data_IF_986846708142
#
_entry.id   IF_986846708142
#
_cell.length_a   1.000
_cell.length_b   1.000
_cell.length_c   1.000
_cell.angle_alpha   90.00
_cell.angle_beta   90.00
_cell.angle_gamma   90.00
#
_symmetry.space_group_name_H-M   'P 1'
#
loop_
_entity.id
_entity.type
_entity.pdbx_description
1 polymer ?
#
# COMPACT_ATOMS: atom_id res chain seq x y z
N UNK A 1 17.14 -34.94 -5.18
CA UNK A 1 17.21 -33.61 -4.11
C UNK A 1 16.40 -32.58 -4.69
N UNK A 2 16.16 -31.34 -3.98
CA UNK A 2 15.76 -30.39 -4.79
C UNK A 2 16.85 -28.91 -4.53
N UNK A 3 16.60 -28.23 -5.63
CA UNK A 3 17.23 -26.82 -5.39
C UNK A 3 16.31 -25.41 -5.20
N UNK A 4 16.76 -24.88 -4.52
CA UNK A 4 15.19 -23.55 -5.16
C UNK A 4 16.30 -22.49 -4.90
N UNK A 5 16.25 -21.72 -6.14
CA UNK A 5 16.02 -20.34 -6.58
C UNK A 5 15.30 -19.44 -6.82
N UNK A 6 15.48 -18.17 -6.33
CA UNK A 6 14.86 -16.95 -6.02
C UNK A 6 15.43 -15.73 -6.37
N UNK A 7 14.12 -14.98 -7.34
CA UNK A 7 14.75 -13.59 -7.74
C UNK A 7 13.95 -13.13 -7.80
N UNK A 8 13.32 -11.39 -7.97
CA UNK A 8 11.99 -10.67 -8.35
C UNK A 8 11.25 -10.90 -9.39
N UNK A 9 10.20 -11.43 -9.15
CA UNK A 9 9.12 -12.09 -9.83
C UNK A 9 8.79 -13.35 -10.01
N UNK A 10 9.97 -14.30 -9.77
CA UNK A 10 10.02 -15.42 -10.71
C UNK A 10 10.87 -16.44 -9.20
N UNK A 11 10.64 -17.46 -9.33
CA UNK A 11 11.03 -18.76 -8.39
C UNK A 11 11.23 -20.54 -9.49
N UNK A 12 12.80 -20.68 -9.35
CA UNK A 12 13.12 -21.60 -9.95
C UNK A 12 13.13 -22.83 -9.55
N UNK A 13 12.62 -24.11 -9.30
CA UNK A 13 12.38 -25.16 -8.50
C UNK A 13 13.14 -26.56 -9.38
N UNK A 14 14.57 -27.00 -9.11
CA UNK A 14 15.21 -27.84 -9.72
C UNK A 14 15.25 -29.23 -8.94
N UNK A 15 14.49 -30.13 -9.53
CA UNK A 15 14.26 -31.52 -9.12
C UNK A 15 15.70 -32.22 -10.02
N UNK A 16 16.34 -32.78 -9.07
CA UNK A 16 17.03 -33.92 -9.32
C UNK A 16 16.87 -35.29 -8.52
N UNK A 17 17.51 -36.08 -9.69
CA UNK A 17 18.00 -37.91 -9.60
C UNK A 17 15.93 -37.93 -10.17
N UNK A 18 16.18 -38.08 -11.41
CA UNK A 18 15.06 -38.51 -12.07
C UNK A 18 15.68 -40.06 -12.94
N UNK A 19 14.70 -40.63 -13.69
CA UNK A 19 15.04 -41.94 -13.78
C UNK A 19 16.01 -41.44 -15.19
N UNK A 20 17.16 -42.10 -15.42
CA UNK A 20 18.55 -41.87 -16.25
C UNK A 20 17.87 -42.17 -17.56
N UNK A 21 18.20 -41.21 -18.63
CA UNK A 21 18.11 -41.20 -20.19
C UNK A 21 18.68 -42.91 -20.62
N UNK A 22 17.63 -43.08 -21.45
CA UNK A 22 18.39 -44.47 -22.72
C UNK A 22 18.90 -44.53 -23.54
N UNK A 23 19.07 -43.24 -24.48
CA UNK A 23 19.58 -43.05 -25.68
C UNK A 23 20.59 -41.95 -25.87
N UNK A 24 20.11 -40.35 -25.07
CA UNK A 24 20.51 -39.55 -25.17
C UNK A 24 21.24 -38.71 -23.81
N UNK A 25 21.81 -37.97 -23.58
CA UNK A 25 22.27 -37.45 -22.47
C UNK A 25 23.57 -38.22 -21.22
N UNK A 26 24.31 -38.95 -22.28
CA UNK A 26 25.14 -39.83 -21.32
C UNK A 26 24.65 -40.68 -20.27
N UNK A 27 23.44 -41.28 -19.90
CA UNK A 27 22.70 -41.77 -19.77
C UNK A 27 22.74 -41.32 -17.97
N UNK A 28 22.80 -40.27 -17.91
CA UNK A 28 22.90 -39.34 -16.62
C UNK A 28 21.28 -39.43 -16.59
N UNK A 29 21.18 -38.99 -15.21
CA UNK A 29 19.54 -38.77 -14.52
C UNK A 29 19.21 -37.43 -14.87
N UNK A 30 17.74 -37.36 -15.07
CA UNK A 30 16.67 -36.29 -15.80
C UNK A 30 16.55 -35.57 -14.15
N UNK A 31 16.77 -34.53 -14.63
CA UNK A 31 16.90 -32.88 -14.07
C UNK A 31 15.87 -31.92 -14.69
N UNK A 32 14.98 -32.09 -13.39
CA UNK A 32 13.61 -31.15 -13.78
C UNK A 32 13.44 -29.92 -13.59
N UNK A 33 12.94 -28.67 -14.20
CA UNK A 33 13.14 -27.22 -13.63
C UNK A 33 12.32 -26.63 -14.05
N UNK A 34 11.38 -26.50 -12.92
CA UNK A 34 9.93 -25.57 -12.96
C UNK A 34 10.43 -23.95 -12.17
N UNK A 35 10.20 -23.24 -13.67
CA UNK A 35 10.15 -21.90 -13.82
C UNK A 35 8.74 -21.17 -13.21
N UNK A 36 8.58 -20.74 -12.44
CA UNK A 36 7.43 -20.45 -11.88
C UNK A 36 7.23 -18.62 -12.04
N UNK A 37 6.84 -17.85 -12.70
CA UNK A 37 6.95 -16.42 -13.52
C UNK A 37 5.22 -16.22 -12.53
N UNK A 38 5.85 -15.05 -12.10
CA UNK A 38 4.98 -14.11 -11.58
C UNK A 38 3.71 -13.62 -12.48
N UNK A 39 2.26 -14.09 -12.30
CA UNK A 39 1.24 -13.98 -12.69
C UNK A 39 -0.06 -13.09 -11.86
N UNK A 40 -0.03 -12.11 -12.15
CA UNK A 40 -0.74 -11.70 -10.67
C UNK A 40 -2.43 -12.26 -10.62
N UNK A 41 -2.83 -12.18 -11.72
CA UNK A 41 -4.54 -12.73 -11.71
C UNK A 41 -4.60 -13.76 -11.97
N UNK A 42 -3.63 -14.72 -11.72
CA UNK A 42 -3.63 -16.34 -11.35
C UNK A 42 -2.98 -17.12 -10.28
N UNK A 43 -3.88 -17.79 -9.91
CA UNK A 43 -3.62 -18.29 -8.54
C UNK A 43 -2.54 -19.85 -9.52
N UNK A 44 -2.81 -20.41 -10.23
CA UNK A 44 -2.28 -21.71 -10.76
C UNK A 44 -2.64 -21.50 -12.16
N UNK A 45 -1.24 -20.96 -12.76
CA UNK A 45 -1.22 -21.23 -14.40
C UNK A 45 -1.43 -22.38 -15.04
N UNK A 46 -1.32 -22.04 -16.17
CA UNK A 46 -1.26 -23.44 -17.02
C UNK A 46 0.26 -24.13 -17.14
N UNK A 47 0.66 -25.16 -16.92
CA UNK A 47 1.77 -26.28 -17.06
C UNK A 47 2.16 -26.49 -17.98
N UNK A 48 3.22 -25.78 -18.28
CA UNK A 48 3.42 -25.75 -19.94
C UNK A 48 4.97 -26.27 -20.42
N UNK A 49 5.48 -27.22 -21.03
CA UNK A 49 7.13 -27.29 -21.32
C UNK A 49 7.27 -26.06 -22.11
N UNK A 50 8.54 -25.61 -21.66
CA UNK A 50 9.08 -24.64 -22.29
C UNK A 50 10.59 -24.57 -22.95
N UNK A 51 10.97 -25.53 -22.05
CA UNK A 51 12.21 -25.97 -23.22
C UNK A 51 12.29 -27.60 -22.77
N UNK A 52 13.03 -28.47 -23.76
CA UNK A 52 13.62 -29.40 -23.53
C UNK A 52 14.43 -29.78 -23.82
N UNK A 53 15.85 -29.98 -23.70
CA UNK A 53 17.33 -29.69 -23.27
C UNK A 53 17.66 -31.33 -24.06
N UNK A 54 17.01 -32.35 -25.20
CA UNK A 54 17.28 -33.52 -25.48
C UNK A 54 18.86 -33.20 -26.37
N UNK A 55 18.88 -32.40 -26.97
CA UNK A 55 19.46 -32.03 -28.29
C UNK A 55 21.40 -32.33 -28.73
N UNK A 56 21.92 -32.11 -27.35
CA UNK A 56 23.17 -31.45 -27.56
C UNK A 56 24.00 -32.94 -26.92
N UNK A 57 24.30 -33.81 -28.10
CA UNK A 57 25.15 -35.26 -27.68
C UNK A 57 26.24 -35.28 -27.03
N UNK A 58 26.86 -34.03 -26.91
CA UNK A 58 28.52 -33.33 -26.10
C UNK A 58 27.86 -32.69 -24.58
N UNK A 59 27.10 -32.44 -24.56
CA UNK A 59 27.06 -31.57 -23.03
C UNK A 59 26.00 -32.80 -22.02
N UNK A 60 26.59 -32.29 -21.04
CA UNK A 60 26.46 -33.08 -20.08
C UNK A 60 24.96 -32.70 -19.09
N UNK A 61 24.47 -31.76 -18.90
CA UNK A 61 23.81 -30.79 -18.49
C UNK A 61 22.07 -31.09 -19.30
N UNK A 62 21.72 -32.06 -19.52
CA UNK A 62 20.23 -32.32 -19.93
C UNK A 62 19.33 -32.14 -19.21
N UNK A 63 18.39 -30.86 -19.26
CA UNK A 63 17.07 -30.77 -18.17
C UNK A 63 15.59 -30.45 -19.24
N UNK A 64 14.72 -30.59 -18.68
CA UNK A 64 13.39 -29.97 -18.92
C UNK A 64 13.26 -28.99 -18.14
N UNK A 65 12.37 -28.16 -18.94
CA UNK A 65 12.05 -26.96 -18.14
C UNK A 65 10.27 -26.79 -18.55
N UNK A 66 10.08 -26.50 -17.55
CA UNK A 66 8.05 -26.06 -17.40
C UNK A 66 8.46 -24.86 -16.82
N UNK A 67 7.45 -24.27 -17.35
CA UNK A 67 6.70 -22.65 -16.87
C UNK A 67 5.26 -22.81 -16.40
N UNK A 68 5.38 -21.87 -15.69
CA UNK A 68 3.87 -21.97 -14.81
C UNK A 68 3.51 -20.58 -14.41
N UNK A 69 2.67 -20.18 -14.87
CA UNK A 69 2.19 -18.60 -14.03
C UNK A 69 1.79 -18.93 -12.72
N UNK A 70 2.38 -18.15 -11.63
CA UNK A 70 1.29 -18.07 -10.12
C UNK A 70 1.57 -16.87 -9.76
N UNK A 71 0.24 -16.41 -9.10
CA UNK A 71 0.57 -14.96 -8.32
C UNK A 71 1.56 -14.97 -6.94
N UNK A 72 2.05 -16.16 -6.36
CA UNK A 72 2.64 -16.40 -5.28
C UNK A 72 4.35 -16.16 -5.71
N UNK A 73 4.58 -15.88 -6.77
CA UNK A 73 5.76 -15.66 -7.24
C UNK A 73 6.09 -14.13 -7.40
N UNK A 74 4.91 -13.37 -7.74
CA UNK A 74 5.02 -12.18 -7.79
C UNK A 74 5.32 -11.13 -6.15
N UNK A 75 6.88 -10.67 -6.42
CA UNK A 75 7.49 -10.18 -5.03
C UNK A 75 6.90 -8.69 -4.91
N UNK A 76 5.95 -7.91 -6.03
CA UNK A 76 5.19 -6.87 -6.00
C UNK A 76 4.23 -7.27 -4.59
N UNK A 77 4.01 -6.88 -3.80
CA UNK A 77 2.50 -6.74 -2.97
C UNK A 77 1.22 -6.82 -3.64
N UNK A 78 0.64 -7.46 -4.24
CA UNK A 78 -1.11 -7.52 -4.33
C UNK A 78 -1.63 -6.27 -3.93
N UNK A 79 -1.17 -5.60 -3.10
CA UNK A 79 -1.77 -4.65 -2.23
C UNK A 79 -1.53 -3.27 -3.11
N UNK A 80 -0.60 -3.26 -3.68
CA UNK A 80 -0.30 -1.72 -4.48
C UNK A 80 -0.88 -2.24 -6.24
N UNK A 81 -1.27 -2.76 -6.24
CA UNK A 81 -1.85 -2.58 -8.24
C UNK A 81 -3.46 -3.12 -8.06
N UNK A 82 -4.10 -3.41 -7.03
CA UNK A 82 -5.47 -3.24 -7.72
C UNK A 82 -6.25 -2.47 -6.29
N UNK A 83 -5.75 -2.14 -5.23
CA UNK A 83 -6.49 -1.28 -4.63
C UNK A 83 -5.43 -0.26 -4.06
N UNK A 84 -5.30 1.44 -4.97
CA UNK A 84 -5.60 2.68 -4.46
C UNK A 84 -6.94 2.95 -3.58
N UNK A 85 -7.08 2.12 -2.63
CA UNK A 85 -8.11 2.54 -1.07
C UNK A 85 -7.37 3.22 -0.58
N UNK A 86 -7.77 4.60 -0.79
CA UNK A 86 -7.17 6.07 -0.26
C UNK A 86 -8.12 5.64 1.47
N UNK A 87 -6.60 5.76 2.16
CA UNK A 87 -6.83 5.12 3.81
C UNK A 87 -8.07 5.79 4.10
N UNK A 88 -9.10 4.86 5.20
CA UNK A 88 -10.41 4.93 5.72
C UNK A 88 -10.31 6.33 6.68
N UNK A 89 -9.48 6.73 6.86
CA UNK A 89 -9.19 8.25 7.38
C UNK A 89 -9.49 9.38 6.52
N UNK A 90 -8.63 9.26 5.14
CA UNK A 90 -8.22 10.14 4.64
C UNK A 90 -10.11 10.12 3.73
N UNK A 91 -10.92 9.49 3.33
CA UNK A 91 -12.44 9.28 3.08
C UNK A 91 -13.21 9.94 4.40
N UNK A 92 -13.01 9.75 5.26
CA UNK A 92 -13.94 10.61 6.63
C UNK A 92 -13.93 11.90 5.84
N UNK A 93 -12.24 12.36 6.28
CA UNK A 93 -11.94 14.22 5.93
C UNK A 93 -12.62 14.18 4.78
N UNK A 94 -12.57 13.70 3.75
CA UNK A 94 -13.51 14.37 2.72
C UNK A 94 -14.85 14.41 2.65
N UNK A 95 -15.54 13.35 3.36
CA UNK A 95 -16.66 13.41 3.26
C UNK A 95 -17.16 14.75 4.35
N UNK A 96 -16.36 14.59 5.47
CA UNK A 96 -16.72 15.81 6.59
C UNK A 96 -16.70 17.04 6.20
N UNK A 97 -15.31 17.43 5.04
CA UNK A 97 -15.21 19.27 4.53
C UNK A 97 -15.73 19.35 3.37
N UNK A 98 -16.91 18.32 3.06
CA UNK A 98 -17.37 18.48 1.66
C UNK A 98 -18.65 18.89 2.20
N UNK A 99 -19.28 18.20 3.49
CA UNK A 99 -20.78 18.80 4.07
C UNK A 99 -20.90 20.10 5.01
N UNK A 100 -19.44 20.60 5.55
CA UNK A 100 -18.96 21.46 5.81
C UNK A 100 -19.24 22.72 5.35
N UNK A 101 -18.20 22.55 3.88
CA UNK A 101 -18.37 23.70 3.07
C UNK A 101 -19.65 23.64 2.61
N UNK A 102 -20.38 22.87 1.97
CA UNK A 102 -22.14 23.04 1.61
C UNK A 102 -23.09 24.22 2.99
N UNK A 103 -22.38 23.54 4.05
CA UNK A 103 -23.35 24.34 5.64
C UNK A 103 -23.19 25.35 5.24
N UNK A 104 -21.51 26.11 5.35
CA UNK A 104 -21.17 26.84 5.56
C UNK A 104 -21.61 28.27 4.19
N UNK A 105 -21.78 27.51 3.04
CA UNK A 105 -21.92 28.25 1.49
C UNK A 105 -23.56 28.61 2.13
N UNK A 106 -24.07 27.82 1.97
CA UNK A 106 -25.94 28.00 2.52
C UNK A 106 -26.19 28.75 3.07
N UNK A 107 -26.05 28.68 4.07
CA UNK A 107 -26.21 29.49 5.57
C UNK A 107 -25.40 30.50 5.17
N UNK A 108 -24.56 30.82 4.86
CA UNK A 108 -23.72 32.01 4.20
C UNK A 108 -24.86 32.93 3.66
N UNK A 109 -25.11 32.54 2.40
CA UNK A 109 -25.87 32.88 1.52
C UNK A 109 -27.36 33.48 2.50
N UNK A 110 -28.08 32.51 2.68
CA UNK A 110 -28.90 32.15 3.39
C UNK A 110 -29.34 33.49 4.79
N UNK A 111 -28.08 33.92 5.01
CA UNK A 111 -28.25 35.04 6.49
C UNK A 111 -27.59 36.62 5.44
N UNK A 112 -26.82 36.25 4.36
CA UNK A 112 -26.80 37.32 3.49
C UNK A 112 -28.22 37.74 2.91
N UNK A 113 -28.81 36.82 1.72
CA UNK A 113 -29.69 37.52 1.23
C UNK A 113 -31.20 37.64 1.76
N UNK A 114 -31.63 36.58 2.86
CA UNK A 114 -33.12 36.73 3.30
C UNK A 114 -33.27 37.28 4.85
N UNK A 115 -31.71 37.84 5.03
CA UNK A 115 -31.42 38.35 6.76
C UNK A 115 -31.09 39.31 6.92
N UNK A 116 -30.17 39.76 5.67
CA UNK A 116 -29.42 40.96 5.28
C UNK A 116 -28.34 41.49 6.63
N UNK A 117 -28.16 40.32 7.38
CA UNK A 117 -26.78 40.14 8.52
C UNK A 117 -25.44 40.89 7.79
N UNK A 118 -24.69 41.72 8.29
CA UNK A 118 -23.28 41.96 7.84
C UNK A 118 -22.40 41.58 8.34
N UNK A 119 -21.09 41.47 8.77
CA UNK A 119 -19.99 41.18 8.98
C UNK A 119 -19.90 39.44 9.52
N UNK A 120 -19.45 39.19 10.66
CA UNK A 120 -19.02 37.81 11.56
C UNK A 120 -20.51 37.46 11.66
N UNK A 121 -21.29 37.95 11.62
CA UNK A 121 -22.70 37.53 12.51
C UNK A 121 -23.22 36.48 10.71
N UNK A 122 -22.71 36.80 9.86
CA UNK A 122 -23.07 35.98 8.38
C UNK A 122 -22.90 34.70 8.23
N UNK A 123 -21.76 33.93 9.66
CA UNK A 123 -21.67 33.09 9.63
C UNK A 123 -22.05 32.30 10.38
N UNK A 124 -23.14 31.01 9.90
CA UNK A 124 -23.26 30.05 11.15
C UNK A 124 -22.70 29.71 11.97
N UNK A 125 -22.99 29.89 13.53
CA UNK A 125 -22.50 29.05 14.46
C UNK A 125 -21.06 29.56 14.84
N UNK A 126 -21.36 30.93 13.89
CA UNK A 126 -19.40 31.34 14.28
C UNK A 126 -18.70 31.08 15.35
N UNK A 127 -18.90 31.44 16.50
CA UNK A 127 -19.16 30.63 18.22
C UNK A 127 -18.08 29.60 17.73
N UNK A 128 -19.23 28.44 17.61
CA UNK A 128 -18.16 27.01 17.41
C UNK A 128 -17.26 26.91 16.53
N UNK A 129 -16.75 27.51 15.40
CA UNK A 129 -16.15 27.36 14.25
C UNK A 129 -14.54 28.14 14.42
N UNK A 130 -14.25 29.35 15.92
CA UNK A 130 -14.00 30.08 16.02
C UNK A 130 -13.38 28.69 17.07
N UNK A 131 -13.92 28.91 17.89
CA UNK A 131 -13.47 27.61 19.39
C UNK A 131 -12.84 26.42 18.70
N UNK A 132 -13.59 25.24 17.79
CA UNK A 132 -12.84 24.36 16.87
C UNK A 132 -11.40 25.16 16.33
N UNK A 133 -11.68 25.87 15.61
CA UNK A 133 -10.47 26.43 14.84
C UNK A 133 -8.70 26.88 15.61
N UNK A 134 -9.62 27.57 16.99
CA UNK A 134 -8.35 27.50 18.07
C UNK A 134 -8.17 26.46 18.66
N UNK A 135 -8.40 25.57 19.01
CA UNK A 135 -8.29 24.10 19.36
C UNK A 135 -7.52 23.04 18.65
N UNK A 136 -7.67 23.48 16.96
CA UNK A 136 -7.13 22.84 16.19
C UNK A 136 -5.45 23.84 16.06
N UNK A 137 -5.33 24.66 16.67
CA UNK A 137 -4.20 25.65 16.31
C UNK A 137 -3.64 25.00 17.60
N UNK A 138 -3.96 25.06 19.03
CA UNK A 138 -3.77 24.40 20.08
C UNK A 138 -3.00 23.27 20.03
N UNK A 139 -3.88 22.36 19.54
CA UNK A 139 -3.48 21.14 19.09
C UNK A 139 -2.01 20.84 18.21
N UNK A 140 -2.33 21.68 17.00
CA UNK A 140 -0.71 21.67 16.25
C UNK A 140 0.20 22.55 17.35
N UNK A 141 0.26 23.60 18.06
CA UNK A 141 1.63 23.79 19.11
C UNK A 141 1.57 22.53 19.64
N UNK A 142 0.90 22.18 20.38
CA UNK A 142 1.22 20.67 21.51
C UNK A 142 1.81 19.85 20.49
N UNK A 143 1.36 19.39 19.37
CA UNK A 143 2.16 17.88 18.65
C UNK A 143 3.79 18.91 18.05
N UNK A 144 3.44 19.83 17.69
CA UNK A 144 4.84 20.23 16.68
C UNK A 144 5.74 20.91 17.52
N UNK A 145 5.39 21.88 18.59
CA UNK A 145 6.10 21.91 19.95
C UNK A 145 7.49 21.25 20.52
N UNK A 146 8.43 21.26 19.83
CA UNK A 146 9.70 20.87 20.92
C UNK A 146 10.61 21.90 21.90
N UNK A 147 9.65 22.21 22.83
CA UNK A 147 9.94 23.13 23.70
C UNK A 147 9.42 22.85 25.25
N UNK A 148 9.97 23.28 26.47
CA UNK A 148 10.07 22.88 27.50
C UNK A 148 8.56 24.50 27.87
N UNK A 149 7.38 23.82 28.47
CA UNK A 149 6.53 24.41 28.73
C UNK A 149 6.88 25.63 29.96
N UNK A 150 6.39 26.79 29.29
CA UNK A 150 6.47 27.93 30.48
C UNK A 150 5.24 27.53 31.35
N UNK A 151 5.37 27.33 32.32
CA UNK A 151 4.15 27.18 33.02
C UNK A 151 3.46 28.88 33.46
N UNK A 152 3.02 29.33 32.93
CA UNK A 152 2.36 30.89 33.27
C UNK A 152 2.35 31.15 34.97
N UNK A 153 3.50 31.28 34.89
CA UNK A 153 3.57 32.26 36.97
C UNK A 153 2.49 33.07 36.94
N UNK A 154 1.12 32.41 37.47
CA UNK A 154 -0.03 33.36 37.40
C UNK A 154 -0.32 33.70 38.83
N UNK A 155 0.62 33.05 40.12
CA UNK A 155 0.27 32.53 41.41
C UNK A 155 1.00 33.74 42.08
N UNK A 156 1.71 34.66 41.58
CA UNK A 156 2.69 35.35 42.40
C UNK A 156 2.63 36.81 41.95
N UNK A 157 1.25 37.03 42.08
CA UNK A 157 0.81 38.76 42.36
C UNK A 157 -0.36 38.89 43.31
N UNK A 158 -0.56 37.83 44.33
CA UNK A 158 -1.49 37.53 45.31
C UNK A 158 -1.01 38.19 46.51
N UNK A 159 0.26 38.10 46.89
CA UNK A 159 1.11 37.87 48.28
C UNK A 159 1.49 39.51 48.14
N UNK A 160 1.46 40.16 47.76
CA UNK A 160 2.16 41.19 48.16
C UNK A 160 1.19 42.44 47.68
N UNK A 161 -0.07 42.98 48.63
CA UNK A 161 -0.33 44.19 48.34
C UNK A 161 -1.48 43.57 49.72
#
# INVERSE_FOLDING_TARGET
>A
MVDIMGGTDWILLTYYGGDKYGSHCNYTERVTRIMIICDPNVLKGKFEILEERRLSKNMSNCYYLFELGSNVSCTMKKEEILSQKLSSGSVFCILFFTVVSVYLICGFLYKRIVIGAKGLEQIPNYTFWRDFGNLQADGCDYICRCGPRQESKHIEESMII
#
